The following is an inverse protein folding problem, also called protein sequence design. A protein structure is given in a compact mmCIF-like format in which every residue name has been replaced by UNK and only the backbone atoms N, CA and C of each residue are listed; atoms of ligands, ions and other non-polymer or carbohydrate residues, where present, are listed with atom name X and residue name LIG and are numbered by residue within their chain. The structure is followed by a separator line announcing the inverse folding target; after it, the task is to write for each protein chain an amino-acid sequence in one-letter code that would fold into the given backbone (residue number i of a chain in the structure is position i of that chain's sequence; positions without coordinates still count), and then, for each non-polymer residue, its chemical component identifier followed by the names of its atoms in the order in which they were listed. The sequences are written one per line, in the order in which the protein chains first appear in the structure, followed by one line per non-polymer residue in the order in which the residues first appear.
data_IF_099441284354
#
_entry.id   IF_099441284354
#
_cell.length_a   1.000
_cell.length_b   1.000
_cell.length_c   1.000
_cell.angle_alpha   90.00
_cell.angle_beta   90.00
_cell.angle_gamma   90.00
#
_symmetry.space_group_name_H-M   'P 1'
#
loop_
_entity.id
_entity.type
_entity.pdbx_description
1 polymer ?
#
# COMPACT_ATOMS: atom_id res chain seq x y z
N UNK A 1 -54.48 -30.75 32.35
CA UNK A 1 -52.78 -30.67 32.73
C UNK A 1 -51.77 -30.67 31.93
N UNK A 2 -52.27 -31.97 30.46
CA UNK A 2 -51.41 -32.35 29.68
C UNK A 2 -51.27 -31.23 28.18
N UNK A 3 -52.08 -30.23 28.29
CA UNK A 3 -51.94 -28.93 27.45
C UNK A 3 -50.93 -27.83 28.52
N UNK A 4 -51.19 -27.70 29.66
CA UNK A 4 -50.36 -27.04 30.48
C UNK A 4 -49.04 -26.85 29.80
N UNK A 5 -48.44 -28.65 29.74
CA UNK A 5 -47.40 -29.09 30.02
C UNK A 5 -47.06 -28.72 28.59
N UNK A 6 -47.92 -28.67 27.63
CA UNK A 6 -47.22 -28.54 26.04
C UNK A 6 -46.84 -26.86 25.58
N UNK A 7 -47.85 -26.42 26.61
CA UNK A 7 -47.68 -24.54 26.50
C UNK A 7 -45.94 -23.87 27.69
N UNK A 8 -45.88 -24.86 28.33
CA UNK A 8 -44.46 -24.69 28.98
C UNK A 8 -43.34 -25.22 28.21
N UNK A 9 -43.54 -26.62 28.02
CA UNK A 9 -42.46 -27.04 26.97
C UNK A 9 -42.30 -26.09 25.73
N UNK A 10 -43.06 -25.28 24.88
CA UNK A 10 -42.98 -24.69 24.31
C UNK A 10 -42.76 -22.87 24.44
N UNK A 11 -42.91 -22.98 25.27
CA UNK A 11 -42.24 -21.31 26.06
C UNK A 11 -41.19 -21.89 26.96
N UNK A 12 -40.30 -22.64 27.12
CA UNK A 12 -39.23 -23.33 27.32
C UNK A 12 -37.99 -23.32 26.40
N UNK A 13 -38.42 -23.62 25.02
CA UNK A 13 -38.02 -23.64 23.71
C UNK A 13 -37.65 -22.29 23.19
N UNK A 14 -38.93 -21.43 23.27
CA UNK A 14 -38.61 -20.08 22.21
C UNK A 14 -37.88 -19.53 23.39
N UNK A 15 -37.44 -19.67 24.78
CA UNK A 15 -36.51 -18.84 25.76
C UNK A 15 -35.44 -19.31 25.73
N UNK A 16 -35.22 -21.09 25.55
CA UNK A 16 -34.21 -21.36 25.21
C UNK A 16 -32.96 -21.10 23.66
N UNK A 17 -34.07 -20.77 22.70
CA UNK A 17 -33.46 -20.48 20.88
C UNK A 17 -33.15 -18.49 21.23
N UNK A 18 -33.91 -18.13 21.91
CA UNK A 18 -33.27 -16.84 22.27
C UNK A 18 -31.66 -16.27 22.91
N UNK A 19 -31.58 -16.72 23.63
CA UNK A 19 -30.35 -16.99 24.15
C UNK A 19 -28.88 -17.53 23.35
N UNK A 20 -29.24 -18.23 22.21
CA UNK A 20 -28.29 -18.85 21.89
C UNK A 20 -27.67 -17.53 20.58
N UNK A 21 -27.91 -16.13 20.55
CA UNK A 21 -27.37 -15.20 19.87
C UNK A 21 -25.95 -14.41 20.17
N UNK A 22 -25.67 -14.72 21.20
CA UNK A 22 -24.41 -14.45 21.73
C UNK A 22 -22.97 -15.16 21.41
N UNK A 23 -23.17 -16.31 20.97
CA UNK A 23 -22.10 -17.25 20.79
C UNK A 23 -21.64 -17.62 19.49
N UNK A 24 -21.83 -17.20 18.21
CA UNK A 24 -21.40 -17.41 17.28
C UNK A 24 -20.61 -15.80 16.60
N UNK A 25 -19.19 -15.51 17.35
CA UNK A 25 -18.38 -14.29 16.74
C UNK A 25 -17.67 -15.12 15.48
N UNK A 26 -18.52 -14.98 14.11
CA UNK A 26 -17.88 -14.86 12.94
C UNK A 26 -16.95 -13.94 12.48
N UNK A 27 -16.19 -14.06 11.34
CA UNK A 27 -14.96 -13.49 10.74
C UNK A 27 -16.50 -12.21 9.90
N UNK A 28 -16.14 -11.11 10.72
CA UNK A 28 -16.99 -9.77 9.85
C UNK A 28 -15.67 -8.51 9.61
N UNK A 29 -15.95 -8.13 7.86
CA UNK A 29 -14.75 -7.70 7.56
C UNK A 29 -15.71 -6.21 7.08
N UNK A 30 -15.07 -5.08 7.29
CA UNK A 30 -15.65 -3.78 6.37
C UNK A 30 -15.49 -3.68 5.14
N UNK A 31 -16.04 -3.55 4.15
CA UNK A 31 -15.86 -3.34 3.02
C UNK A 31 -14.71 -1.63 3.00
N UNK A 32 -13.32 -2.40 2.55
CA UNK A 32 -12.43 -1.64 1.94
C UNK A 32 -12.10 -1.66 0.86
N UNK A 33 -11.62 -0.16 0.30
CA UNK A 33 -11.13 0.40 -1.30
C UNK A 33 -9.99 -0.36 -1.16
N UNK A 34 -9.52 -1.03 -2.45
CA UNK A 34 -8.38 -1.59 -2.59
C UNK A 34 -6.67 -0.40 -2.33
N UNK A 35 -7.02 0.37 -2.44
CA UNK A 35 -6.21 1.84 -1.79
C UNK A 35 -5.84 1.69 -0.31
N UNK A 36 -7.27 1.86 -0.13
CA UNK A 36 -7.24 1.92 1.14
C UNK A 36 -6.19 0.55 2.19
N UNK A 37 -7.03 -0.43 1.64
CA UNK A 37 -6.53 -1.67 1.68
C UNK A 37 -4.60 -1.93 1.74
N UNK A 38 -4.27 -1.14 0.75
CA UNK A 38 -3.22 -0.93 0.18
C UNK A 38 -2.08 -0.21 1.09
N UNK A 39 -3.20 1.00 1.67
CA UNK A 39 -2.11 1.90 2.87
C UNK A 39 -1.87 1.70 4.00
N UNK A 40 -3.30 0.81 4.44
CA UNK A 40 -3.50 -0.19 5.86
C UNK A 40 -2.74 -1.27 5.81
N UNK A 41 -1.86 -1.59 5.15
CA UNK A 41 -1.17 -3.00 4.93
C UNK A 41 0.48 -2.64 5.09
N UNK A 42 1.33 -3.24 6.03
CA UNK A 42 2.54 -3.24 5.86
C UNK A 42 3.30 -3.27 5.39
N UNK A 43 2.88 -4.78 4.51
CA UNK A 43 3.44 -5.33 3.20
C UNK A 43 2.60 -5.68 2.25
N UNK A 44 2.71 -5.34 1.07
CA UNK A 44 1.88 -5.87 -0.24
C UNK A 44 2.99 -6.33 -1.25
N UNK A 45 2.93 -7.89 -1.51
CA UNK A 45 3.52 -8.60 -2.16
C UNK A 45 2.93 -9.43 -3.33
N UNK A 46 3.75 -9.33 -4.80
CA UNK A 46 2.69 -10.39 -5.45
C UNK A 46 3.55 -12.03 -5.18
N UNK A 47 3.02 -13.28 -4.96
CA UNK A 47 3.71 -14.39 -4.17
C UNK A 47 2.90 -15.81 -4.99
N UNK A 48 3.49 -16.75 -5.10
CA UNK A 48 3.09 -17.93 -5.56
C UNK A 48 3.04 -19.22 -4.18
N UNK A 49 2.24 -19.57 -3.69
CA UNK A 49 2.10 -20.58 -2.55
C UNK A 49 2.55 -21.68 -2.98
N UNK A 50 3.60 -22.25 -2.11
CA UNK A 50 4.31 -23.33 -2.53
C UNK A 50 4.24 -24.47 -1.59
N UNK A 51 4.00 -24.29 -0.55
CA UNK A 51 3.07 -25.09 0.74
C UNK A 51 2.22 -24.25 1.69
N UNK A 52 1.63 -25.40 2.84
CA UNK A 52 1.15 -25.02 3.63
C UNK A 52 1.44 -26.00 4.47
N UNK A 53 1.64 -25.39 6.38
CA UNK A 53 1.88 -26.18 7.32
C UNK A 53 0.97 -25.63 8.63
N UNK A 54 -0.11 -26.16 9.14
CA UNK A 54 -0.39 -26.02 10.38
C UNK A 54 0.39 -26.31 11.29
N UNK A 55 0.75 -25.24 12.03
CA UNK A 55 1.44 -25.14 13.39
C UNK A 55 0.15 -24.66 14.87
N UNK A 56 0.58 -26.20 15.64
CA UNK A 56 0.66 -26.23 16.73
C UNK A 56 0.01 -25.17 17.97
N UNK A 57 0.55 -23.63 17.60
CA UNK A 57 1.24 -22.74 18.98
C UNK A 57 -0.42 -22.21 19.47
N UNK A 58 -0.82 -22.75 19.75
CA UNK A 58 -2.09 -22.22 20.34
C UNK A 58 -3.61 -23.14 20.35
N UNK A 59 -4.90 -22.98 21.17
CA UNK A 59 -5.62 -23.05 21.00
C UNK A 59 -6.42 -23.59 19.59
N UNK A 60 -6.30 -22.03 19.16
CA UNK A 60 -6.95 -22.21 17.75
C UNK A 60 -5.76 -22.60 16.08
N UNK A 61 -4.93 -22.48 16.61
CA UNK A 61 -3.83 -23.21 15.27
C UNK A 61 -4.12 -22.33 14.94
N UNK A 62 -2.41 -22.21 13.82
CA UNK A 62 -1.62 -20.94 12.98
C UNK A 62 -1.21 -21.56 11.74
N UNK A 63 -2.01 -21.31 10.26
CA UNK A 63 -1.60 -21.79 9.18
C UNK A 63 -0.44 -21.06 8.97
N UNK A 64 0.68 -21.83 8.52
CA UNK A 64 1.58 -21.21 7.88
C UNK A 64 2.08 -21.76 6.36
N UNK A 65 2.12 -20.92 5.57
CA UNK A 65 1.95 -20.63 4.42
C UNK A 65 3.74 -20.26 4.22
N UNK A 66 4.34 -20.90 3.22
CA UNK A 66 5.39 -20.96 2.17
C UNK A 66 4.97 -20.63 0.94
N UNK A 67 5.87 -19.51 0.64
CA UNK A 67 5.72 -18.96 -0.63
C UNK A 67 6.82 -18.48 -1.38
N UNK A 68 6.92 -18.58 -2.95
CA UNK A 68 7.93 -17.59 -3.05
C UNK A 68 8.00 -16.35 -4.08
N UNK A 69 8.03 -14.95 -2.98
CA UNK A 69 8.19 -14.13 -3.40
C UNK A 69 8.54 -13.80 -5.06
N UNK A 70 7.80 -13.24 -5.81
CA UNK A 70 7.75 -12.58 -7.21
C UNK A 70 7.89 -10.94 -7.08
N UNK A 71 7.42 -10.50 -6.55
CA UNK A 71 7.34 -9.04 -6.30
C UNK A 71 7.13 -8.48 -4.86
N UNK A 72 7.85 -7.14 -4.88
CA UNK A 72 7.51 -6.61 -3.48
C UNK A 72 6.99 -5.17 -4.15
N UNK A 73 6.02 -4.99 -3.43
CA UNK A 73 5.16 -3.22 -4.09
C UNK A 73 5.58 -2.43 -2.67
N UNK A 74 5.34 -2.79 -1.46
CA UNK A 74 5.38 -1.78 0.03
C UNK A 74 6.11 -3.05 0.87
N UNK A 75 6.91 -2.09 2.06
CA UNK A 75 6.98 -2.97 2.76
C UNK A 75 8.93 -3.64 3.10
N UNK A 76 9.77 -2.83 1.93
CA UNK A 76 10.77 -2.93 1.94
C UNK A 76 11.80 -2.80 2.94
N UNK A 77 11.10 -1.90 3.58
CA UNK A 77 12.04 -1.50 5.29
C UNK A 77 11.66 -1.61 6.44
N UNK A 78 10.66 -2.80 6.61
CA UNK A 78 9.98 -3.70 7.51
C UNK A 78 10.87 -5.32 7.16
N UNK A 79 10.39 -5.45 6.30
CA UNK A 79 10.98 -7.06 5.88
C UNK A 79 11.74 -7.15 4.34
N UNK A 80 13.08 -7.71 4.11
CA UNK A 80 13.75 -7.44 3.09
C UNK A 80 12.87 -8.83 1.59
N UNK A 81 12.44 -9.60 2.55
CA UNK A 81 12.19 -11.47 1.77
C UNK A 81 11.02 -12.03 2.76
N UNK A 82 10.33 -11.70 2.28
CA UNK A 82 9.25 -12.31 2.82
C UNK A 82 9.24 -14.47 2.31
N UNK A 83 9.27 -15.03 3.05
CA UNK A 83 9.53 -16.74 3.14
C UNK A 83 7.98 -17.34 3.72
N UNK A 84 7.59 -16.87 4.54
CA UNK A 84 6.66 -17.44 5.38
C UNK A 84 5.51 -16.61 5.34
N UNK A 85 4.39 -16.59 5.40
CA UNK A 85 3.46 -15.80 5.80
C UNK A 85 2.14 -16.51 7.04
N UNK A 86 1.56 -16.62 7.62
CA UNK A 86 0.87 -16.61 8.67
C UNK A 86 -0.30 -16.21 8.52
N UNK A 87 -1.27 -17.00 8.96
CA UNK A 87 -2.84 -16.57 8.66
C UNK A 87 -3.48 -17.75 10.30
N UNK A 88 -4.91 -17.22 10.64
CA UNK A 88 -5.38 -18.89 11.46
C UNK A 88 -6.13 -19.55 10.68
N UNK A 89 -6.02 -20.80 11.27
CA UNK A 89 -6.10 -21.48 10.83
C UNK A 89 -8.11 -21.84 9.99
N UNK A 90 -8.68 -21.21 10.55
CA UNK A 90 -10.30 -21.32 10.29
C UNK A 90 -10.25 -20.03 9.58
N UNK A 91 -11.27 -20.04 8.94
CA UNK A 91 -12.09 -19.02 8.01
C UNK A 91 -13.09 -18.28 9.39
N UNK A 92 -13.67 -19.03 10.56
CA UNK A 92 -14.51 -18.23 11.16
C UNK A 92 -13.30 -17.42 11.84
N UNK A 93 -12.23 -17.85 12.02
CA UNK A 93 -10.99 -17.00 12.66
C UNK A 93 -10.29 -15.58 12.11
N UNK A 94 -11.16 -15.25 11.25
CA UNK A 94 -10.30 -14.61 9.66
C UNK A 94 -9.34 -15.50 8.90
N UNK A 95 -9.27 -16.54 9.16
CA UNK A 95 -8.59 -17.88 8.46
C UNK A 95 -8.64 -17.39 6.99
N UNK A 96 -7.57 -17.20 6.03
CA UNK A 96 -7.47 -17.19 4.54
C UNK A 96 -6.92 -18.78 3.85
N UNK A 97 -7.70 -18.91 2.99
CA UNK A 97 -7.27 -20.25 2.66
C UNK A 97 -6.64 -19.95 1.03
N UNK A 98 -5.37 -20.06 0.79
CA UNK A 98 -4.64 -19.92 -0.50
C UNK A 98 -4.85 -21.36 -1.15
N UNK A 99 -5.00 -21.56 -2.14
CA UNK A 99 -4.62 -22.71 -3.37
C UNK A 99 -3.09 -23.58 -3.36
N UNK A 100 -2.42 -24.28 -3.45
CA UNK A 100 -1.02 -24.65 -3.21
C UNK A 100 -0.91 -24.75 -4.74
N UNK A 101 0.20 -24.03 -5.54
CA UNK A 101 1.16 -24.29 -7.02
C UNK A 101 -0.26 -24.18 -7.74
N UNK A 102 -1.00 -23.38 -7.56
CA UNK A 102 -2.32 -23.05 -8.63
C UNK A 102 -1.98 -21.48 -9.38
N UNK A 103 -2.39 -20.46 -8.15
CA UNK A 103 -2.31 -19.38 -8.79
C UNK A 103 -1.17 -18.41 -8.17
N UNK A 104 -1.54 -17.14 -8.67
CA UNK A 104 -0.31 -15.96 -8.01
C UNK A 104 -0.69 -15.10 -7.46
N UNK A 105 -1.05 -14.90 -6.48
CA UNK A 105 -1.89 -13.77 -5.47
C UNK A 105 -0.84 -12.53 -5.14
N UNK A 106 -1.87 -11.50 -4.66
CA UNK A 106 -1.82 -10.35 -4.25
C UNK A 106 -1.90 -10.41 -3.20
N UNK A 107 -0.66 -10.46 -2.02
CA UNK A 107 -1.20 -10.63 -0.76
C UNK A 107 -0.58 -9.20 0.22
N UNK A 108 -1.56 -9.03 0.97
CA UNK A 108 -1.02 -8.20 1.38
C UNK A 108 -1.69 -8.36 3.60
N UNK A 109 -0.89 -7.57 4.36
CA UNK A 109 -0.57 -7.96 5.54
C UNK A 109 0.43 -6.78 6.51
N UNK A 110 0.26 -7.10 7.55
CA UNK A 110 0.90 -6.77 8.61
C UNK A 110 1.97 -7.22 9.07
N UNK A 111 3.21 -6.87 9.55
CA UNK A 111 4.67 -7.14 10.18
C UNK A 111 4.29 -6.92 11.62
N UNK A 112 4.46 -8.68 12.41
CA UNK A 112 4.73 -8.44 13.88
C UNK A 112 5.42 -9.20 13.85
N UNK A 113 7.03 -8.69 14.94
CA UNK A 113 7.91 -9.68 15.57
C UNK A 113 8.81 -10.18 13.95
N UNK A 114 8.84 -9.32 12.90
CA UNK A 114 9.55 -10.36 11.44
C UNK A 114 8.55 -10.79 10.78
N UNK A 115 7.57 -11.44 11.47
CA UNK A 115 6.65 -12.46 10.86
C UNK A 115 5.37 -11.59 10.08
N UNK A 116 5.11 -11.64 8.56
CA UNK A 116 4.02 -11.65 8.22
C UNK A 116 2.76 -12.20 8.24
N UNK A 117 1.40 -11.47 8.63
CA UNK A 117 0.35 -12.20 9.00
C UNK A 117 -0.62 -11.18 7.94
N UNK A 118 -1.46 -12.28 7.65
CA UNK A 118 -2.57 -12.00 6.98
C UNK A 118 -4.26 -12.49 7.32
N UNK A 119 -4.95 -11.98 6.76
CA UNK A 119 -6.43 -12.40 6.97
C UNK A 119 -7.40 -12.27 6.14
N UNK A 120 -8.80 -12.53 6.28
CA UNK A 120 -9.97 -12.45 5.47
C UNK A 120 -10.40 -10.93 4.83
N UNK A 121 -9.83 -9.76 6.16
CA UNK A 121 -10.23 -8.49 5.55
C UNK A 121 -9.45 -7.97 4.86
N UNK A 122 -7.73 -8.87 5.10
CA UNK A 122 -7.08 -7.66 3.98
C UNK A 122 -7.55 -8.24 2.63
N UNK A 123 -6.50 -7.31 1.88
CA UNK A 123 -6.98 -7.72 0.37
C UNK A 123 -6.07 -8.31 -0.50
N UNK A 124 -6.37 -9.95 -0.11
CA UNK A 124 -5.74 -11.00 -0.42
C UNK A 124 -6.63 -11.70 -2.23
N UNK A 125 -6.26 -11.15 -3.13
CA UNK A 125 -6.83 -11.68 -4.65
C UNK A 125 -5.59 -12.22 -5.65
N UNK A 126 -6.33 -13.35 -6.26
CA UNK A 126 -5.32 -13.66 -7.75
C UNK A 126 -5.16 -12.58 -8.79
N UNK A 127 -4.09 -13.10 -8.73
CA UNK A 127 -3.34 -11.35 -9.39
C UNK A 127 -3.91 -11.65 -11.09
N UNK A 128 -4.39 -12.85 -11.90
CA UNK A 128 -5.39 -12.59 -12.65
C UNK A 128 -6.99 -11.91 -12.61
N UNK A 129 -7.35 -12.09 -11.68
CA UNK A 129 -8.52 -11.08 -11.34
C UNK A 129 -8.57 -9.62 -11.61
N UNK A 130 -7.20 -9.13 -10.98
CA UNK A 130 -6.99 -8.03 -10.65
C UNK A 130 -6.97 -7.09 -12.18
N UNK A 131 -8.40 -6.10 -12.14
CA UNK A 131 -8.34 -5.16 -13.05
C UNK A 131 -7.06 -4.72 -13.71
N UNK A 132 -6.82 -4.37 -15.00
CA UNK A 132 -5.78 -3.05 -15.45
C UNK A 132 -5.20 -2.44 -14.42
N UNK A 133 -6.20 -1.37 -14.23
CA UNK A 133 -6.03 -0.74 -12.99
C UNK A 133 -5.91 -0.63 -11.71
N UNK A 134 -6.47 -1.50 -11.15
CA UNK A 134 -5.78 -2.08 -9.66
C UNK A 134 -4.59 -2.33 -10.00
N UNK A 135 -4.06 -3.73 -11.05
CA UNK A 135 -2.44 -3.39 -11.18
C UNK A 135 -1.57 -2.22 -11.72
N UNK A 136 -1.93 -1.17 -11.96
CA UNK A 136 -1.06 -0.24 -12.48
C UNK A 136 -1.10 0.45 -10.93
N UNK A 137 -2.58 0.90 -10.09
CA UNK A 137 -2.42 1.16 -9.15
C UNK A 137 -1.41 0.72 -8.03
N UNK A 138 -1.32 -0.63 -7.82
CA UNK A 138 -0.75 -1.17 -6.64
C UNK A 138 0.88 -0.72 -7.34
N UNK A 139 1.30 -0.55 -8.28
CA UNK A 139 2.62 -0.39 -8.67
C UNK A 139 2.90 1.00 -8.29
N UNK A 140 2.27 1.77 -8.44
CA UNK A 140 2.96 3.82 -8.06
C UNK A 140 2.20 4.11 -7.40
N UNK A 141 0.86 4.20 -8.13
CA UNK A 141 -0.65 4.89 -7.32
C UNK A 141 -0.89 5.43 -5.84
N UNK A 142 -1.30 3.75 -5.64
CA UNK A 142 -1.75 3.78 -4.15
C UNK A 142 -1.07 4.72 -3.39
N UNK A 143 0.56 4.58 -3.57
CA UNK A 143 1.51 4.77 -2.36
C UNK A 143 0.82 6.13 -2.58
N UNK A 144 1.20 7.01 -3.66
CA UNK A 144 0.91 8.23 -3.69
C UNK A 144 -0.42 8.86 -3.08
N UNK A 145 -1.54 7.99 -3.03
CA UNK A 145 -2.81 8.06 -3.03
C UNK A 145 -2.93 8.10 -1.08
N UNK A 146 -2.30 7.17 -0.57
CA UNK A 146 -2.04 6.75 0.94
C UNK A 146 -2.95 8.26 1.76
N UNK A 147 -2.08 9.45 1.67
CA UNK A 147 -2.30 10.86 2.52
C UNK A 147 -4.29 10.76 1.80
N UNK A 148 -5.14 10.32 0.62
CA UNK A 148 -6.42 10.71 0.25
C UNK A 148 -6.87 9.86 1.26
N UNK A 149 -8.28 10.17 1.89
CA UNK A 149 -9.49 8.89 2.43
C UNK A 149 -10.60 8.75 1.71
N UNK A 150 -10.25 7.33 1.35
CA UNK A 150 -11.46 7.16 0.23
C UNK A 150 -12.87 6.65 0.74
N UNK A 151 -13.02 7.72 1.85
CA UNK A 151 -14.52 8.02 2.18
C UNK A 151 -15.95 7.50 1.45
N UNK A 152 -16.11 6.55 1.06
CA UNK A 152 -17.11 6.27 0.15
C UNK A 152 -18.04 8.01 -0.35
N UNK A 153 -17.72 8.04 -1.71
CA UNK A 153 -18.44 9.04 -2.23
C UNK A 153 -17.47 10.33 -2.38
N UNK A 154 -16.45 10.21 -1.91
CA UNK A 154 -15.00 11.19 -2.42
C UNK A 154 -14.17 11.01 -3.15
N UNK A 155 -14.15 11.89 -4.44
CA UNK A 155 -13.36 11.71 -5.38
C UNK A 155 -11.59 11.90 -4.67
N UNK A 156 -10.87 10.96 -4.43
CA UNK A 156 -8.95 11.59 -4.83
C UNK A 156 -8.62 11.54 -5.94
N UNK A 157 -8.35 12.89 -5.78
CA UNK A 157 -7.85 13.54 -6.92
C UNK A 157 -6.75 12.99 -7.27
N UNK A 158 -6.24 12.85 -8.40
CA UNK A 158 -5.44 12.25 -9.38
C UNK A 158 -3.54 12.85 -8.62
N UNK A 159 -2.81 12.28 -8.45
CA UNK A 159 -1.23 12.43 -8.51
C UNK A 159 -0.90 13.62 -9.24
N UNK A 160 -0.64 14.46 -8.50
CA UNK A 160 0.08 15.98 -8.47
C UNK A 160 -1.27 16.93 -8.23
N UNK A 161 -2.48 16.78 -7.74
CA UNK A 161 -3.08 17.91 -7.44
C UNK A 161 -2.87 18.63 -5.59
N UNK A 162 -2.28 17.86 -5.03
CA UNK A 162 -1.90 18.42 -3.78
C UNK A 162 -0.34 19.15 -3.35
N UNK A 163 0.16 19.71 -4.81
CA UNK A 163 1.34 20.12 -4.93
C UNK A 163 1.16 21.54 -5.03
N UNK A 164 -0.11 22.42 -5.00
CA UNK A 164 -0.48 23.64 -4.76
C UNK A 164 -0.41 24.08 -3.52
N UNK A 165 0.02 23.42 -2.22
CA UNK A 165 0.17 23.71 -0.92
C UNK A 165 1.63 24.23 -0.35
N UNK A 166 2.89 23.56 -1.32
CA UNK A 166 3.89 23.55 -0.71
C UNK A 166 4.62 24.74 -1.79
N UNK A 167 3.94 24.88 -2.94
CA UNK A 167 4.64 26.00 -3.05
C UNK A 167 3.93 27.61 -3.56
N UNK A 168 3.10 27.79 -2.52
CA UNK A 168 3.05 29.09 -1.42
C UNK A 168 3.59 29.64 -0.82
N UNK A 169 4.26 28.88 0.15
CA UNK A 169 5.08 29.11 0.99
C UNK A 169 6.27 29.32 1.19
N UNK A 170 7.14 28.63 -0.20
CA UNK A 170 8.61 29.00 -0.70
C UNK A 170 8.52 30.43 -1.51
N UNK A 171 7.24 31.04 -1.60
CA UNK A 171 6.77 32.26 -2.09
C UNK A 171 7.52 33.59 -1.21
N UNK A 172 7.15 33.04 -0.02
CA UNK A 172 7.39 34.05 1.11
C UNK A 172 8.59 34.01 1.80
N UNK A 173 9.65 34.76 0.94
CA UNK A 173 11.07 34.97 1.02
C UNK A 173 11.27 35.83 2.15
N UNK A 174 11.90 36.55 3.01
CA UNK A 174 12.19 37.19 4.23
C UNK A 174 11.58 38.97 3.95
N UNK A 175 11.53 39.23 4.86
CA UNK A 175 11.23 41.24 4.46
C UNK A 175 12.41 41.98 4.42
N UNK A 176 12.64 41.72 3.22
CA UNK A 176 13.87 42.82 2.43
C UNK A 176 13.45 44.29 2.52
N UNK A 177 14.12 44.92 2.90
CA UNK A 177 14.30 46.63 3.21
C UNK A 177 13.47 47.32 2.06
N UNK A 178 12.67 48.31 2.04
CA UNK A 178 12.32 49.51 0.95
C UNK A 178 13.44 49.84 0.44
N UNK A 179 13.51 49.60 -0.74
CA UNK A 179 14.43 50.81 -1.22
C UNK A 179 13.38 51.87 -1.73
N UNK A 180 14.05 52.66 -1.39
CA UNK A 180 13.38 54.29 -1.83
C UNK A 180 13.60 54.27 -3.64
N UNK A 181 12.66 54.60 -4.02
CA UNK A 181 12.66 54.85 -5.61
C UNK A 181 13.21 56.98 -5.38
N UNK A 182 14.10 56.61 -6.57
CA UNK A 182 14.10 58.48 -6.42
C UNK A 182 14.67 58.97 -7.79
N UNK A 183 14.04 59.49 -9.04
CA UNK A 183 13.76 59.45 -10.38
C UNK A 183 14.92 59.77 -10.76
N UNK A 184 14.76 60.38 -12.52
CA UNK A 184 15.59 60.19 -13.18
C UNK A 184 16.73 61.32 -13.48
N UNK A 185 17.72 62.11 -13.23
CA UNK A 185 18.49 62.65 -14.07
C UNK A 185 20.04 62.46 -14.23
N UNK A 186 20.39 62.52 -15.92
CA UNK A 186 21.68 63.29 -15.91
C UNK A 186 23.21 62.70 -15.69
N UNK A 187 23.63 62.48 -16.43
CA UNK A 187 25.08 62.08 -16.28
C UNK A 187 25.74 61.50 -17.28
N UNK A 188 26.71 62.19 -18.42
CA UNK A 188 28.00 61.14 -19.44
C UNK A 188 29.24 61.26 -18.22
N UNK A 189 30.09 60.04 -18.54
CA UNK A 189 31.28 60.10 -18.29
C UNK A 189 31.96 58.96 -19.46
N UNK A 190 32.99 59.37 -19.50
CA UNK A 190 34.07 58.40 -20.56
C UNK A 190 34.92 57.28 -20.05
N UNK A 191 35.25 56.14 -20.65
CA UNK A 191 36.86 55.38 -20.51
C UNK A 191 36.66 54.43 -19.72
N UNK A 192 37.15 53.26 -20.13
CA UNK A 192 38.09 52.74 -21.20
C UNK A 192 39.05 51.46 -20.53
N UNK A 193 39.44 50.90 -21.80
CA UNK A 193 40.65 49.61 -21.94
C UNK A 193 39.54 48.41 -21.23
N UNK A 194 39.51 47.31 -22.19
CA UNK A 194 40.97 46.71 -22.88
C UNK A 194 41.28 45.41 -22.73
N UNK A 195 41.35 44.40 -24.15
CA UNK A 195 41.71 43.37 -23.87
C UNK A 195 41.08 41.92 -23.72
N UNK A 196 40.77 40.32 -24.03
CA UNK A 196 41.83 40.47 -25.75
C UNK A 196 41.91 39.00 -25.83
N UNK A 197 41.65 38.50 -26.77
CA UNK A 197 42.30 36.89 -27.05
C UNK A 197 41.25 35.79 -26.73
N UNK A 198 40.78 34.53 -27.61
CA UNK A 198 41.06 34.45 -28.74
C UNK A 198 41.01 32.99 -29.00
N UNK A 199 40.77 31.83 -29.65
CA UNK A 199 40.15 31.26 -30.52
C UNK A 199 40.29 29.71 -29.59
N UNK A 200 40.02 28.50 -30.11
CA UNK A 200 38.84 28.45 -31.15
C UNK A 200 39.16 26.93 -31.13
N UNK A 201 38.01 26.39 -31.63
CA UNK A 201 37.12 25.23 -32.67
C UNK A 201 37.54 23.78 -32.02
N UNK A 202 36.84 22.78 -32.68
CA UNK A 202 37.44 21.40 -32.27
C UNK A 202 36.36 20.59 -31.41
N UNK A 203 35.25 20.85 -32.13
CA UNK A 203 34.15 19.15 -32.79
C UNK A 203 34.88 17.85 -32.55
N UNK A 204 34.01 16.67 -32.38
CA UNK A 204 33.59 16.01 -31.89
C UNK A 204 34.43 14.47 -32.52
N UNK A 205 34.51 13.15 -31.49
CA UNK A 205 34.48 12.16 -32.45
C UNK A 205 35.28 11.01 -31.48
N UNK A 206 34.87 9.98 -31.34
CA UNK A 206 33.64 9.03 -31.85
C UNK A 206 34.27 7.56 -31.29
N UNK A 207 33.03 6.86 -30.68
CA UNK A 207 33.05 5.57 -30.07
C UNK A 207 34.38 4.62 -30.92
N UNK A 208 34.88 4.00 -29.79
CA UNK A 208 35.18 2.54 -30.90
C UNK A 208 34.20 1.63 -29.98
N UNK A 209 33.63 0.37 -30.56
CA UNK A 209 33.00 -0.62 -29.89
C UNK A 209 34.11 -1.74 -30.23
N UNK A 210 33.90 -2.92 -30.18
CA UNK A 210 34.53 -4.46 -30.09
C UNK A 210 35.28 -4.99 -28.56
N UNK A 211 35.23 -6.00 -28.15
CA UNK A 211 34.64 -7.13 -28.57
C UNK A 211 35.02 -8.26 -27.52
N UNK A 212 34.20 -9.30 -27.36
CA UNK A 212 35.05 -10.62 -27.26
C UNK A 212 35.85 -11.14 -25.94
N UNK A 213 35.15 -12.11 -25.23
CA UNK A 213 35.76 -13.38 -24.50
C UNK A 213 37.02 -13.66 -24.28
N UNK A 214 37.56 -14.17 -22.57
CA UNK A 214 37.53 -15.23 -22.15
C UNK A 214 37.26 -15.00 -20.43
#
# INVERSE_FOLDING_TARGET
MKSMYHQLLSLLFVLGSLQINQLTEACSCALSHPQEAYCNSDIVIRAKVVGKKLLKDGPFGTMRYTIKQMKMYKGFEKVQHVQHIYTDASESLCGVKFDINKYQYLITGRVFDGKVYTGLCNFNERWERLSLAQKKGINHRYQLGCNCRVSGGGHCPPPGAWDQDEQEQDRAGPPGTKRRQQGPWGGRRHGGRGRGRGRGRGRPNLLPQHMIIL
#
